data_IF_732940758735
#
_entry.id   IF_732940758735
#
_cell.length_a   1.000
_cell.length_b   1.000
_cell.length_c   1.000
_cell.angle_alpha   90.00
_cell.angle_beta   90.00
_cell.angle_gamma   90.00
#
_symmetry.space_group_name_H-M   'P 1'
#
loop_
_entity.id
_entity.type
_entity.pdbx_description
1 polymer ?
#
# COMPACT_ATOMS: atom_id res chain seq x y z
N UNK A 1 -17.13 -12.80 -2.01
CA UNK A 1 -17.41 -12.69 -0.73
C UNK A 1 -16.97 -14.02 0.27
N UNK A 2 -16.19 -14.19 1.13
CA UNK A 2 -16.09 -14.48 2.50
C UNK A 2 -16.83 -14.88 3.33
N UNK A 3 -17.93 -15.82 4.08
CA UNK A 3 -18.24 -16.20 5.07
C UNK A 3 -17.51 -16.47 5.98
N UNK A 4 -17.39 -15.16 7.15
CA UNK A 4 -16.22 -16.09 8.05
C UNK A 4 -16.98 -15.53 9.54
N UNK A 5 -17.00 -16.17 10.74
CA UNK A 5 -17.30 -16.39 11.70
C UNK A 5 -16.35 -16.24 12.92
N UNK A 6 -16.17 -15.40 13.40
CA UNK A 6 -15.08 -15.31 14.09
C UNK A 6 -15.05 -15.47 15.76
N UNK A 7 -14.58 -15.80 16.66
CA UNK A 7 -15.02 -16.04 18.07
C UNK A 7 -14.57 -15.44 18.99
N UNK A 8 -15.26 -14.96 20.19
CA UNK A 8 -14.59 -13.97 21.14
C UNK A 8 -14.94 -15.41 22.24
N UNK A 9 -14.23 -14.79 23.67
CA UNK A 9 -14.44 -15.61 24.62
C UNK A 9 -14.70 -14.90 25.68
N UNK A 10 -15.27 -15.13 26.53
CA UNK A 10 -15.44 -14.57 28.29
C UNK A 10 -15.26 -15.83 29.25
N UNK A 11 -15.02 -15.31 30.50
CA UNK A 11 -14.54 -15.86 32.01
C UNK A 11 -15.70 -17.09 31.37
N UNK A 12 -15.29 -18.30 31.56
CA UNK A 12 -15.45 -19.60 32.16
C UNK A 12 -15.69 -19.64 33.58
N UNK A 13 -17.29 -20.48 34.03
CA UNK A 13 -17.26 -20.85 35.48
C UNK A 13 -16.88 -22.59 35.63
N UNK A 14 -15.82 -22.99 34.60
CA UNK A 14 -15.37 -24.50 34.12
C UNK A 14 -14.15 -24.20 35.07
N UNK A 15 -13.30 -25.19 35.43
CA UNK A 15 -11.79 -25.45 36.21
C UNK A 15 -10.73 -25.67 34.78
N UNK A 16 -11.37 -26.05 33.82
CA UNK A 16 -10.60 -26.35 32.67
C UNK A 16 -10.97 -26.05 31.49
N UNK A 17 -10.98 -25.38 30.68
CA UNK A 17 -11.29 -25.60 29.27
C UNK A 17 -9.71 -25.21 28.09
N UNK A 18 -10.11 -25.44 26.95
CA UNK A 18 -8.96 -25.81 25.77
C UNK A 18 -8.46 -24.02 25.63
N UNK A 19 -9.19 -23.22 26.14
CA UNK A 19 -8.74 -21.49 26.16
C UNK A 19 -8.52 -21.18 27.14
N UNK A 20 -7.39 -20.34 27.45
CA UNK A 20 -7.63 -19.39 28.84
C UNK A 20 -6.78 -17.88 28.37
N UNK A 21 -7.21 -17.50 29.16
CA UNK A 21 -6.30 -15.85 29.21
C UNK A 21 -5.10 -15.72 29.63
N UNK A 22 -4.56 -14.61 29.81
CA UNK A 22 -2.74 -14.39 29.67
C UNK A 22 -2.48 -14.49 31.02
N UNK A 23 -3.29 -14.21 32.20
CA UNK A 23 -3.36 -14.86 33.60
C UNK A 23 -3.61 -16.33 33.93
N UNK A 24 -3.57 -17.13 32.69
CA UNK A 24 -4.34 -18.63 33.00
C UNK A 24 -6.03 -18.80 33.38
N UNK A 25 -6.41 -18.01 33.13
CA UNK A 25 -7.65 -18.45 33.54
C UNK A 25 -8.61 -19.02 32.37
N UNK A 26 -9.24 -19.91 32.32
CA UNK A 26 -10.07 -20.64 31.90
C UNK A 26 -11.18 -19.82 31.23
N UNK A 27 -11.60 -19.73 29.71
CA UNK A 27 -12.09 -19.05 28.73
C UNK A 27 -13.48 -20.20 28.53
N UNK A 28 -14.69 -19.77 28.26
CA UNK A 28 -15.44 -19.90 27.21
C UNK A 28 -15.71 -19.97 25.66
N UNK A 29 -15.78 -20.41 25.03
CA UNK A 29 -15.90 -19.77 23.37
C UNK A 29 -17.21 -19.53 23.25
N UNK A 30 -17.60 -18.05 22.58
CA UNK A 30 -18.60 -17.60 21.71
C UNK A 30 -18.52 -17.56 20.38
N UNK A 31 -19.32 -18.37 20.27
CA UNK A 31 -19.45 -19.14 18.59
C UNK A 31 -20.49 -17.44 17.84
N UNK A 32 -19.98 -16.43 16.90
CA UNK A 32 -20.67 -15.88 16.52
C UNK A 32 -21.00 -15.81 15.04
N UNK A 33 -22.32 -15.31 14.52
CA UNK A 33 -23.02 -16.05 13.51
C UNK A 33 -22.11 -15.21 12.06
N UNK A 34 -21.78 -14.23 12.50
CA UNK A 34 -20.78 -13.41 11.28
C UNK A 34 -19.95 -12.10 11.94
N UNK A 35 -19.07 -11.57 11.15
CA UNK A 35 -18.12 -10.46 11.63
C UNK A 35 -18.99 -9.38 12.18
N UNK A 36 -19.98 -8.70 11.40
CA UNK A 36 -21.30 -7.68 12.01
C UNK A 36 -21.70 -8.41 13.61
N UNK A 37 -21.92 -9.40 13.96
CA UNK A 37 -22.50 -10.21 15.00
C UNK A 37 -21.51 -9.70 15.99
N UNK A 38 -20.04 -10.26 15.56
CA UNK A 38 -19.13 -10.23 16.31
C UNK A 38 -18.52 -8.99 17.30
N UNK A 39 -19.08 -7.61 15.86
CA UNK A 39 -18.53 -6.28 15.90
C UNK A 39 -19.43 -5.92 17.22
N UNK A 40 -20.87 -6.48 16.90
CA UNK A 40 -22.13 -5.72 18.19
C UNK A 40 -22.36 -6.42 19.19
N UNK A 41 -21.34 -7.83 19.12
CA UNK A 41 -21.54 -8.59 20.76
C UNK A 41 -20.27 -7.60 21.30
N UNK A 42 -19.39 -8.09 20.68
CA UNK A 42 -18.26 -6.68 21.64
C UNK A 42 -18.21 -5.27 21.88
N UNK A 43 -19.15 -4.72 21.12
CA UNK A 43 -19.55 -3.41 21.59
C UNK A 43 -20.56 -3.27 22.54
N UNK A 44 -21.43 -4.24 22.50
CA UNK A 44 -22.80 -4.44 23.49
C UNK A 44 -22.09 -4.77 25.16
N UNK A 45 -20.77 -5.90 24.67
CA UNK A 45 -20.50 -5.96 26.21
C UNK A 45 -19.10 -5.19 26.59
N UNK A 46 -18.20 -4.52 25.94
CA UNK A 46 -17.14 -3.68 26.21
C UNK A 46 -17.52 -2.62 26.85
N UNK A 47 -16.57 -2.99 28.34
CA UNK A 47 -16.76 -1.73 29.17
C UNK A 47 -17.82 -1.72 30.32
N UNK A 48 -18.40 -2.98 29.98
CA UNK A 48 -19.77 -3.12 31.28
C UNK A 48 -18.74 -3.78 32.44
N UNK A 49 -18.50 -2.86 33.45
CA UNK A 49 -17.97 -3.28 34.66
C UNK A 49 -18.23 -5.14 35.41
N UNK A 50 -16.83 -5.60 35.52
CA UNK A 50 -17.06 -7.11 35.76
C UNK A 50 -17.29 -8.09 34.58
N UNK A 51 -17.18 -7.46 33.38
CA UNK A 51 -17.64 -8.50 32.09
C UNK A 51 -16.25 -8.42 31.40
N UNK A 52 -15.66 -9.21 30.98
CA UNK A 52 -14.51 -9.51 30.09
C UNK A 52 -14.60 -9.90 28.68
N UNK A 53 -14.34 -9.25 27.63
CA UNK A 53 -14.36 -9.92 26.25
C UNK A 53 -13.05 -10.05 26.11
N UNK A 54 -12.55 -11.30 25.54
CA UNK A 54 -11.46 -11.62 25.25
C UNK A 54 -11.63 -12.12 23.44
N UNK A 55 -10.55 -11.89 22.97
CA UNK A 55 -10.00 -12.34 21.53
C UNK A 55 -9.82 -11.20 20.59
N UNK A 56 -8.38 -11.24 19.72
CA UNK A 56 -8.34 -10.49 18.76
C UNK A 56 -9.68 -9.79 18.00
N UNK A 57 -9.89 -8.82 17.50
CA UNK A 57 -11.06 -7.87 17.17
C UNK A 57 -10.25 -7.61 15.23
N UNK A 58 -9.14 -8.03 15.22
CA UNK A 58 -9.27 -7.59 13.18
C UNK A 58 -9.23 -8.95 12.49
N UNK A 59 -11.16 -8.85 12.21
CA UNK A 59 -11.29 -10.13 11.86
C UNK A 59 -10.02 -10.57 10.23
N UNK A 60 -10.10 -9.79 10.01
CA UNK A 60 -8.98 -10.39 8.15
C UNK A 60 -7.74 -10.99 8.71
N UNK A 61 -7.20 -10.47 9.91
CA UNK A 61 -6.30 -11.48 10.53
C UNK A 61 -6.26 -12.86 11.18
N UNK A 62 -7.39 -12.60 11.59
CA UNK A 62 -8.22 -14.06 12.75
C UNK A 62 -8.90 -14.57 11.25
N UNK A 63 -8.99 -14.43 10.54
CA UNK A 63 -9.36 -15.35 9.75
C UNK A 63 -8.27 -15.82 8.66
N UNK A 64 -7.49 -15.05 7.93
CA UNK A 64 -5.62 -15.58 7.90
C UNK A 64 -5.41 -16.62 8.62
N UNK A 65 -5.18 -16.49 10.10
CA UNK A 65 -4.68 -17.48 11.25
C UNK A 65 -5.27 -18.52 11.05
N UNK A 66 -6.67 -18.04 10.67
CA UNK A 66 -7.64 -19.74 10.75
C UNK A 66 -7.83 -20.41 9.63
N UNK A 67 -7.51 -19.79 8.67
CA UNK A 67 -7.74 -19.93 7.08
C UNK A 67 -5.74 -21.22 7.05
N UNK A 68 -5.11 -20.79 7.20
CA UNK A 68 -3.71 -21.03 6.92
C UNK A 68 -3.23 -20.86 8.23
N UNK A 69 -3.37 -22.45 9.43
CA UNK A 69 -2.59 -22.34 10.41
C UNK A 69 -0.91 -22.89 10.01
N UNK A 70 0.05 -22.56 10.69
CA UNK A 70 1.14 -22.83 10.70
C UNK A 70 1.92 -21.75 9.64
N UNK A 71 3.25 -21.93 9.20
CA UNK A 71 3.51 -21.49 8.52
C UNK A 71 3.16 -21.22 7.21
N UNK A 72 3.20 -20.10 6.36
CA UNK A 72 2.85 -19.66 5.16
C UNK A 72 3.71 -20.08 4.36
N UNK A 73 4.07 -20.82 3.63
CA UNK A 73 5.04 -20.72 2.40
C UNK A 73 4.54 -20.23 1.19
N UNK A 74 5.02 -19.48 0.54
CA UNK A 74 4.83 -18.33 -0.42
C UNK A 74 5.93 -18.48 -1.99
N UNK A 75 5.23 -18.87 -2.79
CA UNK A 75 6.19 -18.03 -4.22
C UNK A 75 6.51 -16.84 -4.30
N UNK A 76 7.50 -15.91 -4.13
CA UNK A 76 7.37 -15.04 -4.36
C UNK A 76 7.37 -14.56 -5.93
N UNK A 77 7.32 -15.31 -6.99
CA UNK A 77 7.77 -15.24 -8.55
C UNK A 77 6.55 -15.41 -8.50
N UNK A 78 5.15 -15.71 -7.86
CA UNK A 78 3.67 -15.50 -7.95
C UNK A 78 2.92 -14.54 -7.94
N UNK A 79 3.68 -13.49 -6.94
CA UNK A 79 3.52 -12.26 -6.45
C UNK A 79 3.69 -11.27 -8.22
N UNK A 80 2.86 -10.98 -8.47
CA UNK A 80 3.37 -9.61 -9.65
C UNK A 80 3.67 -8.06 -8.75
N UNK A 81 4.68 -8.17 -9.23
CA UNK A 81 4.90 -6.60 -9.22
C UNK A 81 5.18 -5.93 -10.34
N UNK A 82 4.72 -4.32 -9.90
CA UNK A 82 5.26 -2.79 -11.00
C UNK A 82 5.51 -2.20 -10.40
N UNK A 83 6.44 -1.18 -10.77
CA UNK A 83 7.26 0.29 -10.46
C UNK A 83 6.02 1.18 -11.25
N UNK A 84 5.91 2.00 -10.81
CA UNK A 84 4.82 2.66 -11.29
C UNK A 84 5.14 4.49 -11.47
N UNK A 85 5.24 4.83 -12.38
CA UNK A 85 5.89 6.52 -12.73
C UNK A 85 4.75 7.25 -13.49
N UNK A 86 4.24 8.12 -13.07
CA UNK A 86 3.71 9.77 -13.38
C UNK A 86 4.30 10.84 -14.11
N UNK A 87 4.00 11.70 -15.78
CA UNK A 87 4.46 12.85 -15.52
C UNK A 87 2.91 13.62 -15.74
N UNK A 88 3.19 14.39 -14.95
CA UNK A 88 2.35 15.77 -15.32
C UNK A 88 2.56 16.76 -15.99
N UNK A 89 1.52 17.35 -17.08
CA UNK A 89 1.69 18.88 -17.43
C UNK A 89 2.07 19.50 -16.27
N UNK A 90 3.10 20.89 -16.05
CA UNK A 90 3.60 21.22 -14.91
C UNK A 90 3.80 22.90 -15.31
N UNK A 91 3.10 23.60 -16.63
CA UNK A 91 3.05 25.13 -16.73
C UNK A 91 2.68 25.64 -15.35
N UNK A 92 1.79 25.57 -14.44
CA UNK A 92 1.77 26.16 -13.65
C UNK A 92 1.97 26.37 -12.40
N UNK A 93 3.30 25.46 -12.57
CA UNK A 93 3.76 24.86 -10.94
C UNK A 93 3.44 23.65 -10.84
N UNK A 94 4.29 23.19 -9.25
CA UNK A 94 3.84 21.83 -8.94
C UNK A 94 2.65 21.16 -9.22
N UNK A 95 2.04 20.13 -9.88
CA UNK A 95 0.99 19.77 -9.59
C UNK A 95 0.35 19.02 -8.61
N UNK A 96 -0.84 19.39 -8.19
CA UNK A 96 -1.18 18.89 -6.52
C UNK A 96 -1.96 17.78 -6.77
N UNK A 97 -1.95 16.76 -6.01
CA UNK A 97 -2.44 15.25 -6.72
C UNK A 97 -3.58 15.21 -6.19
N UNK A 98 -4.30 15.98 -4.80
CA UNK A 98 -5.53 16.02 -4.41
C UNK A 98 -6.43 16.66 -5.27
N UNK A 99 -5.91 17.93 -5.98
CA UNK A 99 -6.64 18.69 -6.71
C UNK A 99 -6.86 17.86 -8.52
N UNK A 100 -5.81 17.26 -8.71
CA UNK A 100 -5.50 16.57 -10.01
C UNK A 100 -6.00 17.32 -11.07
N UNK A 101 -5.38 18.50 -11.29
CA UNK A 101 -6.25 19.53 -12.61
C UNK A 101 -5.84 19.46 -13.82
N UNK A 102 -3.86 19.53 -13.55
CA UNK A 102 -3.52 19.22 -14.35
C UNK A 102 -2.95 17.31 -15.48
N UNK A 103 -2.84 17.67 -16.62
CA UNK A 103 -2.87 16.84 -17.59
C UNK A 103 -2.06 15.59 -17.55
N UNK A 104 -2.56 14.26 -17.25
CA UNK A 104 -1.39 13.39 -17.12
C UNK A 104 -0.96 13.21 -18.67
N UNK A 105 0.68 13.08 -19.06
CA UNK A 105 1.27 13.50 -20.05
C UNK A 105 1.89 11.98 -20.43
N UNK A 106 2.71 11.28 -19.51
CA UNK A 106 2.98 9.95 -19.57
C UNK A 106 3.07 9.20 -18.31
N UNK A 107 2.46 7.84 -18.37
CA UNK A 107 2.73 6.65 -17.37
C UNK A 107 3.37 5.74 -17.83
N UNK A 108 4.66 5.66 -16.74
CA UNK A 108 5.44 4.41 -17.02
C UNK A 108 5.34 3.34 -16.12
N UNK A 109 5.04 1.90 -16.59
CA UNK A 109 4.80 0.79 -16.02
C UNK A 109 5.80 -0.44 -16.15
N UNK A 110 6.29 -0.02 -15.16
CA UNK A 110 7.74 -1.53 -15.05
C UNK A 110 7.55 -2.96 -14.15
N UNK A 111 6.98 -3.84 -14.90
CA UNK A 111 7.06 -5.17 -14.30
C UNK A 111 8.01 -5.91 -14.24
N UNK A 112 8.35 -6.09 -12.76
CA UNK A 112 10.04 -7.00 -12.22
C UNK A 112 9.86 -8.64 -13.22
N UNK A 113 9.38 -9.16 -14.24
CA UNK A 113 9.06 -9.59 -14.73
C UNK A 113 8.98 -9.73 -16.03
N UNK A 114 8.54 -8.58 -17.10
CA UNK A 114 8.03 -8.28 -18.36
C UNK A 114 8.65 -6.79 -18.22
N UNK A 115 8.58 -6.46 -19.87
CA UNK A 115 9.22 -5.23 -20.58
C UNK A 115 8.29 -4.09 -19.77
N UNK A 116 9.10 -2.57 -19.94
CA UNK A 116 8.46 -1.32 -19.37
C UNK A 116 7.20 -1.29 -20.48
N UNK A 117 6.07 -0.80 -19.99
CA UNK A 117 5.32 -0.58 -20.54
C UNK A 117 5.04 1.16 -20.34
N UNK A 118 4.98 2.26 -21.67
CA UNK A 118 4.99 3.38 -21.46
C UNK A 118 3.95 3.88 -22.50
N UNK A 119 3.14 5.02 -21.85
CA UNK A 119 1.69 5.51 -22.17
C UNK A 119 1.63 7.24 -22.65
N UNK A 120 1.68 7.14 -23.53
CA UNK A 120 2.65 8.44 -23.80
C UNK A 120 1.26 9.26 -25.41
N UNK A 121 1.47 10.51 -25.24
CA UNK A 121 0.92 11.34 -26.45
C UNK A 121 1.75 11.94 -27.46
N UNK A 122 2.90 11.49 -27.88
CA UNK A 122 3.30 12.09 -28.88
C UNK A 122 4.18 10.74 -29.76
N UNK A 123 4.54 10.79 -30.44
CA UNK A 123 5.40 9.90 -31.34
C UNK A 123 6.98 9.40 -30.67
N UNK A 124 6.57 8.70 -30.39
CA UNK A 124 8.51 8.09 -29.20
C UNK A 124 8.90 6.68 -30.24
N UNK A 125 10.16 6.78 -31.03
CA UNK A 125 10.65 5.42 -31.43
C UNK A 125 11.75 5.60 -30.26
N UNK A 126 11.88 4.02 -29.68
CA UNK A 126 12.65 3.61 -28.75
C UNK A 126 13.26 2.31 -28.83
N UNK A 127 14.76 2.09 -28.94
CA UNK A 127 15.56 0.85 -29.87
C UNK A 127 15.53 -0.21 -28.29
N UNK A 128 14.71 0.68 -27.31
CA UNK A 128 14.94 -0.66 -25.81
C UNK A 128 13.69 -1.69 -25.67
N UNK A 129 13.82 -2.54 -24.67
CA UNK A 129 12.62 -3.47 -24.21
C UNK A 129 11.82 -2.37 -23.80
N UNK A 130 11.10 -1.37 -24.09
CA UNK A 130 10.01 -0.85 -23.57
C UNK A 130 9.04 -1.09 -24.88
N UNK A 131 7.48 -1.26 -24.49
CA UNK A 131 7.02 -0.82 -25.18
C UNK A 131 6.04 0.28 -25.09
N UNK A 132 5.86 0.88 -25.97
CA UNK A 132 5.19 2.55 -26.13
C UNK A 132 3.99 2.15 -27.28
N UNK A 133 2.64 3.27 -25.78
CA UNK A 133 1.31 2.92 -26.36
C UNK A 133 1.53 4.29 -26.33
N UNK A 134 1.05 4.97 -28.28
CA UNK A 134 0.82 6.59 -28.71
C UNK A 134 -0.73 6.59 -28.43
N UNK A 135 -0.66 7.68 -27.88
CA UNK A 135 -2.22 8.12 -27.32
C UNK A 135 -2.59 9.16 -27.60
N UNK A 136 -3.82 9.34 -28.24
CA UNK A 136 -4.52 10.46 -29.12
C UNK A 136 -4.73 12.17 -28.18
N UNK A 137 -5.05 11.10 -27.11
CA UNK A 137 -4.81 11.93 -25.63
C UNK A 137 -4.91 11.75 -24.42
N UNK A 138 -5.10 12.45 -23.44
CA UNK A 138 -5.26 12.06 -22.18
C UNK A 138 -6.15 11.02 -21.64
N UNK A 139 -7.45 10.91 -22.41
CA UNK A 139 -9.00 10.32 -21.98
C UNK A 139 -8.14 8.99 -22.96
N UNK A 140 -7.60 9.02 -23.87
CA UNK A 140 -7.31 7.98 -24.70
C UNK A 140 -6.14 7.07 -23.75
N UNK A 141 -5.13 7.72 -23.35
CA UNK A 141 -3.80 7.23 -22.04
C UNK A 141 -4.43 6.87 -21.24
N UNK A 142 -5.26 7.33 -20.39
CA UNK A 142 -5.63 6.74 -18.99
C UNK A 142 -6.80 5.41 -19.79
N UNK A 143 -7.48 5.16 -20.79
CA UNK A 143 -7.98 4.46 -20.82
C UNK A 143 -7.43 3.34 -21.48
N UNK A 144 -6.66 2.99 -22.12
CA UNK A 144 -5.45 2.25 -22.69
C UNK A 144 -4.21 1.45 -20.82
N UNK A 145 -4.16 2.26 -20.09
CA UNK A 145 -3.34 2.13 -18.80
C UNK A 145 -4.45 1.35 -18.19
N UNK A 146 -5.52 1.92 -17.86
CA UNK A 146 -6.32 1.04 -16.85
C UNK A 146 -6.85 -0.28 -17.75
N UNK A 147 -6.96 -0.66 -18.81
CA UNK A 147 -7.09 -1.61 -19.69
C UNK A 147 -5.63 -2.77 -19.59
N UNK A 148 -4.60 -2.14 -19.69
CA UNK A 148 -3.41 -2.33 -19.41
C UNK A 148 -3.26 -3.52 -17.78
N UNK A 149 -3.68 -2.10 -16.93
CA UNK A 149 -3.55 -2.52 -15.32
C UNK A 149 -4.48 -3.53 -15.07
N UNK A 150 -5.61 -3.86 -15.58
CA UNK A 150 -6.57 -5.13 -15.50
C UNK A 150 -6.42 -6.03 -16.18
N UNK A 151 -5.69 -5.91 -17.13
CA UNK A 151 -5.09 -7.39 -17.82
C UNK A 151 -3.93 -8.05 -17.14
N UNK A 152 -3.04 -7.01 -16.60
CA UNK A 152 -2.14 -7.62 -15.48
C UNK A 152 -2.11 -8.23 -14.27
N UNK A 153 -2.78 -7.16 -13.66
CA UNK A 153 -3.47 -7.25 -12.00
C UNK A 153 -2.71 -7.51 -11.15
N UNK A 154 -1.71 -6.04 -10.87
CA UNK A 154 -0.57 -6.31 -10.12
C UNK A 154 -0.98 -6.35 -8.25
N UNK A 155 -0.26 -7.31 -8.03
CA UNK A 155 -0.60 -7.84 -6.72
C UNK A 155 -0.19 -6.59 -5.69
N UNK A 156 1.45 -5.88 -6.14
CA UNK A 156 2.16 -5.14 -5.56
C UNK A 156 2.60 -3.88 -6.97
N UNK A 157 1.91 -2.54 -6.84
CA UNK A 157 2.57 -1.72 -6.93
C UNK A 157 3.48 -0.89 -6.02
N UNK A 158 4.98 -0.53 -6.42
CA UNK A 158 5.60 0.48 -5.59
C UNK A 158 6.40 1.30 -6.63
N UNK A 159 7.13 2.41 -6.27
CA UNK A 159 7.38 3.65 -7.16
C UNK A 159 8.02 4.15 -5.94
N UNK A 160 8.73 5.61 -6.02
CA UNK A 160 9.05 6.90 -5.56
C UNK A 160 8.37 7.91 -5.18
N UNK A 161 7.81 7.93 -3.80
CA UNK A 161 6.16 8.73 -3.52
C UNK A 161 5.21 7.69 -3.92
N UNK A 162 5.25 6.90 -4.60
CA UNK A 162 3.71 6.45 -5.48
C UNK A 162 2.64 6.48 -4.65
N UNK A 163 2.85 6.53 -3.19
CA UNK A 163 1.45 6.53 -2.85
C UNK A 163 0.77 8.02 -2.59
N UNK A 164 1.81 8.76 -1.93
CA UNK A 164 0.97 10.17 -2.17
C UNK A 164 1.22 11.12 -3.16
N UNK A 165 1.23 10.87 -4.30
CA UNK A 165 1.48 11.25 -5.08
C UNK A 165 0.66 10.46 -6.51
N UNK A 166 1.85 9.69 -6.98
CA UNK A 166 1.12 9.21 -8.84
C UNK A 166 0.33 8.41 -8.41
N UNK A 167 -0.29 7.44 -7.71
CA UNK A 167 -1.56 6.76 -7.23
C UNK A 167 -2.92 7.55 -7.05
N UNK A 168 -2.19 8.59 -6.17
CA UNK A 168 -3.49 9.30 -5.32
C UNK A 168 -3.78 10.50 -6.69
N UNK A 169 -2.88 11.03 -7.53
CA UNK A 169 -2.65 11.76 -8.55
C UNK A 169 -3.81 11.13 -10.08
N UNK A 170 -3.09 9.86 -9.84
CA UNK A 170 -4.26 9.43 -10.86
C UNK A 170 -5.72 8.61 -10.30
N UNK A 171 -5.83 8.42 -9.29
CA UNK A 171 -7.09 8.27 -8.82
C UNK A 171 -8.07 9.34 -9.48
N UNK A 172 -7.48 10.45 -8.53
CA UNK A 172 -8.10 11.58 -8.80
C UNK A 172 -8.20 11.78 -10.14
N UNK A 173 -7.46 11.78 -11.24
CA UNK A 173 -7.38 12.10 -12.05
C UNK A 173 -8.34 11.53 -13.23
N UNK A 174 -8.72 10.29 -12.82
CA UNK A 174 -9.55 9.34 -13.68
C UNK A 174 -10.77 9.99 -13.23
N UNK A 175 -11.39 10.11 -11.61
CA UNK A 175 -12.32 10.70 -11.11
C UNK A 175 -13.01 11.97 -11.91
N UNK A 176 -12.08 12.63 -12.52
CA UNK A 176 -12.03 13.90 -13.25
C UNK A 176 -12.51 13.92 -14.33
N UNK A 177 -12.17 13.02 -14.83
CA UNK A 177 -12.51 12.57 -16.49
C UNK A 177 -13.40 11.62 -16.76
N UNK A 178 -13.49 10.59 -15.66
CA UNK A 178 -14.42 9.66 -16.30
C UNK A 178 -15.92 9.59 -15.10
N UNK A 179 -15.92 10.50 -14.27
CA UNK A 179 -16.85 10.40 -13.39
C UNK A 179 -16.27 10.00 -11.82
N UNK A 180 -17.29 10.59 -10.44
CA UNK A 180 -17.28 9.88 -9.71
C UNK A 180 -16.89 8.18 -9.77
N UNK A 181 -15.88 8.50 -8.66
CA UNK A 181 -15.74 6.89 -8.36
C UNK A 181 -15.21 5.90 -9.59
N UNK A 182 -14.61 6.67 -10.75
CA UNK A 182 -14.19 5.91 -11.62
C UNK A 182 -13.19 4.89 -11.95
N UNK A 183 -11.94 5.24 -10.65
CA UNK A 183 -10.70 5.30 -10.29
C UNK A 183 -10.60 3.47 -9.38
N UNK A 184 -12.24 3.11 -9.12
CA UNK A 184 -12.41 1.62 -8.38
C UNK A 184 -12.48 1.04 -9.42
N UNK A 185 -11.64 1.11 -10.53
CA UNK A 185 -11.90 0.41 -11.75
C UNK A 185 -10.19 -0.40 -11.58
N UNK A 186 -9.05 0.43 -11.23
CA UNK A 186 -8.13 -0.09 -10.91
C UNK A 186 -8.06 -1.26 -9.50
N UNK A 187 -8.92 -1.56 -8.77
CA UNK A 187 -8.73 -2.64 -8.23
C UNK A 187 -10.17 -3.59 -8.58
N UNK A 188 -9.66 -4.92 -8.80
CA UNK A 188 -10.10 -5.99 -9.10
C UNK A 188 -11.69 -6.54 -9.14
N UNK A 189 -11.89 -5.53 -7.80
CA UNK A 189 -13.32 -5.96 -6.71
C UNK A 189 -13.85 -4.27 -7.07
N UNK A 190 -13.59 -3.83 -7.83
CA UNK A 190 -14.43 -2.25 -7.93
C UNK A 190 -15.03 -1.72 -6.83
N UNK A 191 -13.59 -1.84 -5.35
CA UNK A 191 -14.06 -1.40 -4.57
C UNK A 191 -12.35 -0.36 -3.77
N UNK A 192 -12.60 0.53 -3.25
CA UNK A 192 -11.42 0.85 -2.77
C UNK A 192 -12.05 1.70 -1.47
N UNK A 193 -11.26 2.38 -0.71
CA UNK A 193 -11.30 3.68 0.77
C UNK A 193 -10.44 4.50 0.29
N UNK A 194 -10.24 5.71 0.98
CA UNK A 194 -9.53 6.33 1.09
C UNK A 194 -9.05 6.98 2.64
N UNK A 195 -8.09 7.27 2.73
CA UNK A 195 -7.94 7.74 4.22
C UNK A 195 -6.83 8.76 3.73
N UNK A 196 -6.85 10.32 5.06
CA UNK A 196 -5.83 11.34 5.35
C UNK A 196 -4.63 10.73 5.51
N UNK A 197 -3.66 11.23 5.06
CA UNK A 197 -2.18 10.80 5.07
C UNK A 197 -1.50 12.32 5.75
N UNK A 198 -1.24 12.31 6.70
CA UNK A 198 -0.26 13.39 7.01
C UNK A 198 1.30 13.70 6.74
N UNK A 199 1.22 14.41 5.35
CA UNK A 199 2.76 14.72 5.13
C UNK A 199 3.61 15.54 5.49
N UNK A 200 4.68 15.27 6.22
CA UNK A 200 5.50 16.48 6.72
C UNK A 200 5.08 16.96 8.34
N UNK A 201 3.96 16.04 8.85
CA UNK A 201 3.10 16.21 9.62
C UNK A 201 1.85 17.47 9.72
N UNK A 202 2.01 18.11 8.59
CA UNK A 202 1.20 19.69 8.72
C UNK A 202 0.11 19.65 7.34
N UNK A 203 0.85 18.77 6.49
CA UNK A 203 -0.02 18.92 5.16
C UNK A 203 -1.07 17.06 4.89
N UNK A 204 -2.06 17.40 5.00
CA UNK A 204 -3.25 15.78 4.71
C UNK A 204 -3.62 16.00 3.50
N UNK A 205 -3.00 14.39 2.80
CA UNK A 205 -2.80 14.39 1.73
C UNK A 205 -4.06 12.96 1.99
N UNK A 206 -4.92 12.95 0.87
CA UNK A 206 -6.10 12.06 0.84
C UNK A 206 -5.05 10.51 0.13
N UNK A 207 -5.07 9.43 0.47
CA UNK A 207 -4.43 8.44 -0.59
C UNK A 207 -5.19 7.38 -0.22
N UNK A 208 -5.31 6.62 -1.62
CA UNK A 208 -6.28 5.73 -2.31
C UNK A 208 -6.01 4.25 -1.71
N UNK A 209 -6.72 3.56 -0.81
CA UNK A 209 -6.23 2.14 -1.04
C UNK A 209 -7.21 0.98 -1.70
N UNK A 210 -6.74 0.51 -2.68
CA UNK A 210 -7.62 0.00 -3.88
C UNK A 210 -7.27 -2.07 -3.05
N UNK A 211 -8.69 -1.92 -3.18
CA UNK A 211 -8.69 -3.55 -2.44
C UNK A 211 -8.40 -4.11 -3.35
N UNK A 212 -7.62 -4.94 -2.99
CA UNK A 212 -6.90 -5.80 -3.74
C UNK A 212 -5.32 -5.83 -5.03
N UNK A 213 -5.05 -4.68 -4.61
CA UNK A 213 -3.59 -4.03 -5.24
C UNK A 213 -3.03 -3.35 -3.72
N UNK A 214 -1.94 -3.97 -3.89
CA UNK A 214 -1.03 -3.51 -2.78
C UNK A 214 -0.04 -1.95 -2.86
N UNK A 215 -0.25 -0.96 -2.61
CA UNK A 215 0.75 0.32 -2.91
C UNK A 215 1.62 -0.02 -1.88
N UNK A 216 2.88 -0.25 -2.19
CA UNK A 216 3.90 -0.09 -1.16
C UNK A 216 5.15 0.72 -1.59
N UNK A 217 4.87 1.71 -0.84
CA UNK A 217 5.95 3.15 -1.24
C UNK A 217 7.24 2.98 -1.43
N UNK A 218 8.38 2.91 -2.30
CA UNK A 218 9.45 2.68 -1.83
C UNK A 218 10.40 3.31 -1.27
N UNK A 219 9.85 4.90 -1.25
CA UNK A 219 10.26 6.00 -0.55
C UNK A 219 10.09 5.55 0.95
N UNK A 220 8.97 5.28 1.36
CA UNK A 220 8.66 4.91 2.67
C UNK A 220 8.96 3.63 3.09
N UNK A 221 9.61 2.87 2.29
CA UNK A 221 10.22 1.41 2.65
C UNK A 221 11.94 1.72 2.75
N UNK A 222 12.43 2.65 1.92
CA UNK A 222 13.73 2.93 1.96
C UNK A 222 13.78 3.69 3.19
N UNK A 223 13.28 4.35 3.71
CA UNK A 223 13.33 5.19 5.00
C UNK A 223 13.41 4.27 6.44
N UNK A 224 12.04 3.49 6.14
CA UNK A 224 12.08 2.54 7.41
C UNK A 224 13.19 1.24 7.55
N UNK A 225 13.62 1.48 6.28
CA UNK A 225 14.89 -0.32 6.34
C UNK A 225 16.45 0.24 6.53
N UNK A 226 16.42 1.29 6.46
CA UNK A 226 17.83 2.14 6.19
C UNK A 226 18.29 2.52 7.99
N UNK A 227 19.63 2.83 8.75
CA UNK A 227 19.27 2.92 10.22
C UNK A 227 20.38 4.65 10.04
N UNK A 228 20.43 4.75 8.95
CA UNK A 228 20.67 6.34 8.40
C UNK A 228 20.48 7.48 8.02
N UNK A 229 19.98 8.61 8.22
CA UNK A 229 19.61 9.63 7.39
C UNK A 229 19.91 10.12 6.50
N UNK A 230 19.24 10.26 5.57
CA UNK A 230 20.21 10.60 4.44
C UNK A 230 19.96 12.31 4.32
N UNK A 231 20.78 13.48 3.67
CA UNK A 231 21.08 14.33 3.27
C UNK A 231 19.75 15.13 2.20
N UNK A 232 19.06 14.15 1.73
CA UNK A 232 18.27 14.18 0.40
C UNK A 232 17.57 12.84 0.22
N UNK A 233 16.40 12.97 0.49
CA UNK A 233 15.31 11.33 0.19
C UNK A 233 14.74 11.58 -1.55
N UNK A 234 14.68 12.31 -2.42
CA UNK A 234 15.01 12.22 -3.53
C UNK A 234 15.18 11.14 -4.36
N UNK A 235 14.70 10.44 -5.71
CA UNK A 235 15.40 9.27 -5.97
C UNK A 235 16.89 9.67 -6.64
N UNK A 236 16.72 10.77 -7.72
CA UNK A 236 18.21 11.02 -8.10
C UNK A 236 19.23 11.00 -6.52
N UNK A 237 19.39 11.53 -5.70
CA UNK A 237 19.93 11.85 -4.22
C UNK A 237 20.40 10.16 -3.73
N UNK A 238 19.81 9.32 -3.70
CA UNK A 238 19.27 8.00 -3.37
C UNK A 238 19.84 6.79 -3.96
N UNK A 239 19.36 6.98 -5.58
CA UNK A 239 20.05 6.40 -6.79
C UNK A 239 21.68 6.57 -6.46
N UNK A 240 21.89 7.79 -6.89
CA UNK A 240 23.19 7.87 -6.85
C UNK A 240 24.29 7.33 -5.65
N UNK A 241 23.65 7.78 -4.18
CA UNK A 241 24.61 7.09 -3.28
C UNK A 241 24.08 5.53 -3.16
N UNK A 242 23.05 4.93 -3.43
CA UNK A 242 23.07 3.33 -3.34
C UNK A 242 23.81 2.95 -5.05
N UNK A 243 23.55 3.15 -5.92
CA UNK A 243 23.70 2.73 -7.78
C UNK A 243 24.93 3.29 -7.65
N UNK A 244 25.50 4.30 -7.97
CA UNK A 244 26.29 5.42 -8.14
C UNK A 244 25.68 5.76 -9.28
N UNK A 245 24.67 5.49 -9.88
CA UNK A 245 23.82 6.48 -10.79
C UNK A 245 23.05 7.82 -10.50
N UNK A 246 23.09 8.40 -11.28
CA UNK A 246 22.08 9.47 -11.69
C UNK A 246 20.87 9.67 -12.80
N UNK A 247 19.81 10.28 -12.09
CA UNK A 247 18.71 10.64 -13.09
C UNK A 247 19.39 11.02 -14.72
N UNK A 248 18.30 10.91 -15.41
CA UNK A 248 18.75 11.75 -17.20
C UNK A 248 18.86 13.20 -16.39
N UNK A 249 19.81 13.79 -16.83
CA UNK A 249 19.89 15.44 -16.74
C UNK A 249 19.12 16.09 -17.73
N UNK A 250 18.72 16.95 -17.60
CA UNK A 250 17.46 18.17 -18.64
C UNK A 250 17.97 19.04 -17.59
N UNK A 251 18.80 19.68 -17.26
CA UNK A 251 18.80 20.88 -16.59
C UNK A 251 19.36 22.23 -17.89
N UNK A 252 19.96 21.75 -19.12
CA UNK A 252 19.60 22.38 -20.42
C UNK A 252 18.35 22.71 -20.70
N UNK A 253 17.01 22.52 -20.36
CA UNK A 253 15.61 22.66 -20.95
C UNK A 253 15.23 23.49 -19.64
N UNK A 254 15.84 23.85 -18.41
CA UNK A 254 14.97 24.20 -16.84
C UNK A 254 13.84 23.90 -16.56
N UNK A 255 13.24 23.26 -17.06
CA UNK A 255 12.29 22.67 -16.36
C UNK A 255 11.48 21.24 -17.15
N UNK A 256 10.93 20.66 -16.65
CA UNK A 256 10.12 19.41 -17.26
C UNK A 256 9.19 19.72 -17.83
N UNK A 257 8.39 20.83 -17.74
CA UNK A 257 7.90 21.68 -18.33
C UNK A 257 8.28 21.71 -20.20
N UNK A 258 9.19 22.96 -19.82
CA UNK A 258 10.02 22.83 -21.37
C UNK A 258 10.70 21.19 -21.91
N UNK A 259 11.20 20.46 -21.10
CA UNK A 259 11.63 19.36 -21.57
C UNK A 259 10.62 18.35 -22.93
N UNK A 260 8.84 18.78 -22.21
CA UNK A 260 7.97 17.91 -22.30
C UNK A 260 7.94 18.56 -23.96
N UNK A 261 8.01 19.93 -23.88
CA UNK A 261 7.39 20.88 -25.14
C UNK A 261 8.65 20.55 -26.46
N UNK A 262 9.71 20.64 -26.07
CA UNK A 262 11.16 20.46 -26.82
C UNK A 262 12.11 19.53 -27.18
N UNK A 263 11.24 18.47 -26.26
CA UNK A 263 12.06 16.98 -26.72
C UNK A 263 11.64 16.05 -25.98
N UNK A 264 10.42 15.54 -26.96
CA UNK A 264 9.47 14.43 -26.08
C UNK A 264 10.11 13.00 -25.84
N UNK A 265 11.05 12.79 -26.49
CA UNK A 265 11.78 10.96 -26.71
C UNK A 265 12.13 11.80 -25.29
N UNK A 266 13.12 12.51 -24.79
CA UNK A 266 13.98 12.19 -23.65
C UNK A 266 13.27 12.96 -22.40
N UNK A 267 11.73 13.18 -22.56
CA UNK A 267 10.88 13.39 -21.57
C UNK A 267 10.33 12.01 -20.86
N UNK A 268 10.09 11.16 -22.06
CA UNK A 268 9.54 10.03 -21.93
C UNK A 268 11.19 9.03 -21.54
N UNK A 269 11.95 8.88 -22.02
CA UNK A 269 13.27 8.42 -21.23
C UNK A 269 13.17 8.93 -19.53
N UNK A 270 12.63 10.06 -19.83
CA UNK A 270 13.10 10.39 -17.82
C UNK A 270 12.21 9.71 -17.14
N UNK A 271 10.60 9.96 -17.56
CA UNK A 271 9.77 8.69 -17.07
C UNK A 271 10.33 7.82 -16.50
N UNK A 272 10.87 6.87 -17.93
CA UNK A 272 11.25 5.31 -18.18
C UNK A 272 12.46 4.98 -16.87
N UNK A 273 13.36 6.13 -17.05
CA UNK A 273 14.73 5.66 -15.99
C UNK A 273 14.09 6.10 -14.70
N UNK A 274 13.24 6.85 -14.55
CA UNK A 274 12.49 6.64 -12.50
C UNK A 274 11.70 5.40 -12.20
N UNK A 275 11.00 4.44 -12.91
CA UNK A 275 11.08 3.38 -12.74
C UNK A 275 11.82 2.41 -12.88
N UNK A 276 12.77 2.75 -13.93
CA UNK A 276 13.78 1.75 -13.63
C UNK A 276 14.91 1.56 -12.51
N UNK A 277 15.18 2.96 -12.22
CA UNK A 277 15.94 3.41 -10.70
C UNK A 277 15.19 2.56 -9.59
N UNK A 278 13.83 2.61 -9.79
CA UNK A 278 13.41 1.71 -8.17
C UNK A 278 13.30 0.43 -8.24
N UNK A 279 13.32 -0.27 -9.16
CA UNK A 279 13.57 -1.40 -9.87
C UNK A 279 15.35 -2.08 -9.34
N UNK A 280 16.28 -0.87 -9.78
CA UNK A 280 17.60 -1.44 -9.64
C UNK A 280 18.17 -1.27 -8.16
N UNK A 281 17.34 -0.23 -7.55
CA UNK A 281 17.78 0.12 -5.98
C UNK A 281 17.12 -1.80 -5.35
N UNK A 282 15.98 -1.63 -5.70
CA UNK A 282 15.33 -3.28 -5.08
C UNK A 282 15.99 -4.27 -5.50
N UNK A 283 16.72 -4.47 -6.17
CA UNK A 283 17.74 -5.51 -6.79
C UNK A 283 19.21 -5.45 -6.18
N UNK A 284 19.22 -4.69 -5.36
CA UNK A 284 20.54 -4.23 -4.47
C UNK A 284 20.03 -4.62 -3.12
N UNK A 285 19.16 -4.13 -2.44
CA UNK A 285 18.46 -3.20 -1.56
C UNK A 285 17.55 -4.47 -0.89
N UNK A 286 16.74 -4.88 -1.90
CA UNK A 286 16.01 -6.41 -1.40
C UNK A 286 14.80 -6.02 -0.41
N UNK A 287 14.52 -5.00 -0.12
CA UNK A 287 13.56 -4.66 0.69
C UNK A 287 11.97 -4.55 0.48
N UNK A 288 11.54 -4.70 -0.66
CA UNK A 288 10.02 -5.77 -0.93
C UNK A 288 10.17 -7.33 -0.79
N UNK A 289 11.69 -8.14 -1.08
CA UNK A 289 11.51 -9.02 -0.64
C UNK A 289 11.33 -9.20 0.83
N UNK A 290 12.05 -8.60 1.33
CA UNK A 290 11.90 -8.28 3.27
C UNK A 290 10.72 -8.51 3.51
N UNK A 291 10.04 -7.31 2.71
CA UNK A 291 8.48 -6.88 3.45
C UNK A 291 7.82 -8.06 3.53
N UNK A 292 7.82 -9.12 2.39
CA UNK A 292 7.03 -9.83 1.37
C UNK A 292 7.32 -11.03 2.66
N UNK A 293 8.18 -11.45 2.66
CA UNK A 293 8.99 -12.65 4.05
C UNK A 293 8.29 -11.85 5.47
N UNK A 294 8.64 -10.90 6.08
CA UNK A 294 7.78 -10.48 7.02
C UNK A 294 6.04 -10.52 6.87
N UNK A 295 5.11 -9.81 6.46
CA UNK A 295 3.71 -9.69 5.66
C UNK A 295 4.00 -11.92 6.06
N UNK A 296 4.04 -12.11 5.02
CA UNK A 296 3.88 -13.64 5.48
C UNK A 296 3.98 -14.52 6.67
N UNK A 297 5.51 -14.10 6.97
CA UNK A 297 6.03 -14.71 8.77
C UNK A 297 4.49 -14.12 9.70
N UNK A 298 4.46 -12.76 10.02
CA UNK A 298 3.26 -12.15 10.42
C UNK A 298 1.95 -12.56 10.25
N UNK A 299 1.45 -12.80 8.79
CA UNK A 299 0.23 -13.17 8.42
C UNK A 299 -0.67 -11.93 8.66
N UNK A 300 0.17 -10.65 8.00
CA UNK A 300 -0.66 -9.44 7.62
C UNK A 300 -0.20 -8.85 6.26
N UNK A 301 -0.85 -7.63 5.91
CA UNK A 301 -0.51 -6.89 4.39
C UNK A 301 0.91 -6.19 4.41
N UNK A 302 1.58 -6.14 3.67
CA UNK A 302 2.99 -5.86 3.59
C UNK A 302 2.86 -4.32 3.88
N UNK A 303 1.97 -2.97 3.61
CA UNK A 303 2.28 -2.42 4.56
C UNK A 303 1.95 -2.24 5.89
N UNK A 304 1.52 -3.05 6.84
CA UNK A 304 1.45 -3.72 8.07
C UNK A 304 2.73 -3.33 8.17
N UNK A 305 3.28 -4.22 7.99
CA UNK A 305 5.33 -4.78 7.92
C UNK A 305 5.84 -2.63 8.60
N UNK A 306 5.20 -2.17 8.14
CA UNK A 306 5.94 -0.18 7.96
C UNK A 306 5.59 0.23 9.59
N UNK A 307 4.64 -0.93 10.60
CA UNK A 307 4.27 -0.40 11.25
C UNK A 307 4.89 -1.33 12.14
N UNK A 308 5.55 -1.01 13.19
CA UNK A 308 6.24 -2.41 14.10
C UNK A 308 5.16 -2.67 14.96
N UNK A 309 3.82 -1.75 15.35
CA UNK A 309 2.47 -1.84 16.72
C UNK A 309 1.59 -3.05 15.91
N UNK A 310 1.25 -2.63 14.72
CA UNK A 310 0.66 -4.23 13.89
C UNK A 310 1.54 -5.29 13.24
N UNK A 311 2.93 -5.62 12.98
CA UNK A 311 3.12 -6.43 12.78
C UNK A 311 3.38 -7.21 13.93
N UNK A 312 4.16 -6.19 15.06
CA UNK A 312 3.96 -7.27 16.45
C UNK A 312 2.63 -8.06 17.00
N UNK A 313 1.93 -7.28 16.80
CA UNK A 313 0.19 -7.18 17.16
C UNK A 313 0.09 -8.50 16.52
N UNK A 314 0.34 -8.91 15.32
CA UNK A 314 0.02 -10.51 14.89
C UNK A 314 0.36 -11.24 14.92
N UNK A 315 1.88 -11.15 15.37
CA UNK A 315 2.59 -12.21 15.65
C UNK A 315 2.31 -13.11 17.10
N UNK A 316 2.27 -12.04 18.11
CA UNK A 316 1.87 -12.00 19.33
C UNK A 316 0.64 -12.77 19.46
N UNK A 317 -0.62 -12.51 18.86
CA UNK A 317 -1.75 -13.19 18.51
C UNK A 317 -1.62 -14.49 18.15
N UNK A 318 -0.41 -14.98 16.84
CA UNK A 318 -0.41 -16.01 16.25
C UNK A 318 0.26 -16.76 17.47
N UNK A 319 1.09 -16.34 17.75
CA UNK A 319 1.83 -17.34 19.13
C UNK A 319 0.85 -17.59 20.43
N UNK A 320 -0.01 -16.93 20.91
CA UNK A 320 -0.57 -17.16 21.80
C UNK A 320 -1.94 -17.81 21.42
N UNK A 321 -2.70 -17.82 20.03
CA UNK A 321 -3.64 -18.81 19.50
C UNK A 321 -3.13 -19.90 19.55
N UNK A 322 -1.88 -20.26 18.86
CA UNK A 322 -1.28 -21.92 19.14
C UNK A 322 -1.12 -22.49 20.30
N UNK A 323 -0.84 -21.81 21.53
CA UNK A 323 -1.04 -22.06 22.69
C UNK A 323 -2.40 -22.32 23.83
N UNK A 324 -3.66 -21.61 22.81
CA UNK A 324 -4.80 -21.68 23.05
C UNK A 324 -4.92 -20.45 24.32
N UNK A 325 -4.21 -19.50 24.16
CA UNK A 325 -4.26 -18.15 24.97
C UNK A 325 -4.79 -17.64 24.02
N UNK A 326 -6.07 -16.45 24.40
CA UNK A 326 -6.47 -15.56 23.92
C UNK A 326 -5.87 -14.02 24.05
N UNK A 327 -6.03 -12.75 23.50
CA UNK A 327 -5.88 -11.93 23.70
C UNK A 327 -6.47 -11.46 25.04
N UNK A 328 -6.54 -10.22 25.29
CA UNK A 328 -7.41 -9.61 26.54
C UNK A 328 -8.00 -8.55 25.73
N UNK A 329 -8.77 -8.28 26.98
CA UNK A 329 -9.84 -7.08 26.53
C UNK A 329 -9.12 -5.93 26.04
N UNK A 330 -9.65 -4.96 25.04
CA UNK A 330 -9.09 -3.70 25.00
C UNK A 330 -9.44 -2.85 26.04
N UNK A 331 -8.66 -2.15 26.40
CA UNK A 331 -8.67 -1.23 28.15
C UNK A 331 -8.95 -0.42 26.97
N UNK A 332 -10.17 0.93 27.16
CA UNK A 332 -10.86 1.64 26.59
C UNK A 332 -9.37 2.52 27.07
N UNK A 333 -8.88 3.67 26.56
CA UNK A 333 -8.27 4.76 26.65
C UNK A 333 -8.67 5.71 27.07
N UNK A 334 -9.45 6.42 28.15
CA UNK A 334 -9.70 7.36 28.63
C UNK A 334 -8.47 8.78 27.77
N UNK A 335 -9.03 9.47 26.90
CA UNK A 335 -8.49 10.34 26.68
C UNK A 335 -8.32 11.38 28.36
N UNK A 336 -7.33 11.39 28.67
CA UNK A 336 -7.24 12.59 29.98
C UNK A 336 -7.23 13.91 28.87
N UNK A 337 -7.93 14.54 28.89
CA UNK A 337 -7.78 15.93 28.41
C UNK A 337 -7.03 16.67 29.78
N UNK A 338 -5.89 16.78 29.35
CA UNK A 338 -5.04 17.34 30.07
C UNK A 338 -5.19 19.42 29.55
N UNK A 339 -6.11 19.34 30.69
CA UNK A 339 -6.13 21.35 30.56
C UNK A 339 -5.11 21.57 31.24
N UNK A 340 -4.30 22.62 29.90
CA UNK A 340 -3.09 23.21 30.32
C UNK A 340 -3.83 24.76 30.72
N UNK A 341 -3.83 24.37 32.25
CA UNK A 341 -4.12 26.06 32.88
C UNK A 341 -3.15 27.05 32.88
#
# INVERSE_FOLDING_TARGET
SVSYRPNHFIPSKKSATPYKALDGRPLDVVNLDSMGGARKFKEKYQGIDGFEVHGYDRYVYTYISDKFPGKIDFDANAIKIATLDIECESENGFPEPGEAIEKVNAISIKSFVKSCVVFGLGEWETESDVIYVNCKNEAHLLTEFIKYWRQEWFDIITGWNVDAFDMTYLCNRIDRLFGEDAHKKLSPWNMSSSREFLQNGYQKTQIFDLYGVNIVDYLELYRKSTFHNQESYKLDYIAHFELGKKKLDYSEYGSLHTLYKNNYAKYLEYNVKDVVLVEELEDKLGFLDLTQAMAYDAKCNYIDTFGMVKYWETIIYNFLKEQGVQTPPQKKHETKTHQIA
#
